data_IF_981722317799
#
_entry.id   IF_981722317799
#
_cell.length_a   1.000
_cell.length_b   1.000
_cell.length_c   1.000
_cell.angle_alpha   90.00
_cell.angle_beta   90.00
_cell.angle_gamma   90.00
#
_symmetry.space_group_name_H-M   'P 1'
#
loop_
_entity.id
_entity.type
_entity.pdbx_description
1 polymer ?
#
# COMPACT_ATOMS: atom_id res chain seq x y z
N UNK A 1 55.55 -9.95 50.92
CA UNK A 1 54.25 -10.98 51.18
C UNK A 1 52.74 -10.51 50.23
N UNK A 2 52.99 -11.86 49.79
CA UNK A 2 52.00 -11.89 48.55
C UNK A 2 51.85 -10.86 47.32
N UNK A 3 50.93 -11.47 45.98
CA UNK A 3 51.67 -12.73 45.21
C UNK A 3 51.19 -12.13 44.03
N UNK A 4 51.04 -12.92 42.98
CA UNK A 4 50.96 -12.64 41.22
C UNK A 4 49.57 -12.89 41.07
N UNK A 5 49.11 -12.00 40.25
CA UNK A 5 47.52 -12.77 39.60
C UNK A 5 47.41 -11.95 38.60
N UNK A 6 48.00 -12.06 37.33
CA UNK A 6 47.43 -12.69 35.76
C UNK A 6 46.06 -11.46 35.34
N UNK A 7 46.86 -10.84 33.88
CA UNK A 7 46.63 -11.49 32.95
C UNK A 7 45.14 -11.89 32.85
N UNK A 8 44.23 -11.33 32.49
CA UNK A 8 42.91 -11.69 32.14
C UNK A 8 41.99 -10.62 31.18
N UNK A 9 42.42 -9.54 31.18
CA UNK A 9 41.90 -8.35 30.02
C UNK A 9 42.00 -8.41 28.80
N UNK A 10 42.70 -9.11 28.07
CA UNK A 10 43.24 -8.99 26.63
C UNK A 10 42.58 -10.56 25.50
N UNK A 11 41.32 -10.86 26.13
CA UNK A 11 41.05 -11.99 25.38
C UNK A 11 38.85 -11.96 25.06
N UNK A 12 38.41 -11.47 25.74
CA UNK A 12 36.81 -11.08 26.20
C UNK A 12 36.66 -10.02 25.16
N UNK A 13 37.15 -9.20 23.82
CA UNK A 13 36.33 -8.54 23.25
C UNK A 13 37.26 -8.88 21.55
N UNK A 14 37.36 -9.66 20.96
CA UNK A 14 38.04 -9.65 19.52
C UNK A 14 36.74 -10.94 19.05
N UNK A 15 36.62 -11.91 19.86
CA UNK A 15 35.45 -12.84 19.33
C UNK A 15 33.95 -12.30 18.92
N UNK A 16 33.63 -11.18 20.21
CA UNK A 16 32.06 -10.45 19.95
C UNK A 16 32.18 -9.98 18.70
N UNK A 17 32.97 -9.08 18.71
CA UNK A 17 32.81 -8.24 17.30
C UNK A 17 32.64 -8.65 16.10
N UNK A 18 33.20 -10.00 16.07
CA UNK A 18 33.10 -11.08 14.66
C UNK A 18 32.12 -11.45 14.38
N UNK A 19 31.03 -11.57 15.51
CA UNK A 19 29.91 -11.85 15.47
C UNK A 19 29.20 -11.10 15.02
N UNK A 20 29.46 -9.82 15.62
CA UNK A 20 28.21 -8.56 14.96
C UNK A 20 28.67 -8.06 13.76
N UNK A 21 29.73 -8.50 13.13
CA UNK A 21 30.20 -8.37 11.81
C UNK A 21 29.42 -8.83 10.99
N UNK A 22 29.56 -10.05 11.01
CA UNK A 22 29.18 -11.43 10.46
C UNK A 22 27.14 -11.45 10.00
N UNK A 23 26.61 -10.46 11.54
CA UNK A 23 25.41 -10.75 11.63
C UNK A 23 25.09 -9.45 10.67
N UNK A 24 25.98 -8.36 11.19
CA UNK A 24 25.98 -7.28 9.96
C UNK A 24 25.62 -7.39 8.36
N UNK A 25 26.72 -7.93 8.10
CA UNK A 25 26.68 -8.86 6.61
C UNK A 25 26.16 -9.26 6.19
N UNK A 26 25.19 -10.29 6.92
CA UNK A 26 23.91 -11.01 6.18
C UNK A 26 22.58 -10.23 6.48
N UNK A 27 23.10 -8.87 6.76
CA UNK A 27 21.61 -7.94 6.38
C UNK A 27 21.90 -7.53 5.63
N UNK A 28 22.84 -7.02 4.95
CA UNK A 28 23.50 -6.17 3.92
C UNK A 28 23.39 -7.23 2.63
N UNK A 29 23.18 -8.56 2.96
CA UNK A 29 23.47 -9.53 1.69
C UNK A 29 21.99 -9.59 1.22
N UNK A 30 20.91 -9.58 1.80
CA UNK A 30 19.71 -9.30 1.42
C UNK A 30 19.38 -8.13 0.95
N UNK A 31 20.02 -7.54 0.94
CA UNK A 31 19.52 -6.57 -0.17
C UNK A 31 19.70 -6.48 -1.66
N UNK A 32 20.44 -8.01 -1.89
CA UNK A 32 20.28 -7.92 -3.73
C UNK A 32 19.24 -8.56 -4.07
N UNK A 33 17.74 -8.81 -3.67
CA UNK A 33 16.77 -9.14 -3.99
C UNK A 33 16.93 -7.71 -4.61
N UNK A 34 16.67 -8.06 -5.82
CA UNK A 34 16.70 -6.85 -6.77
C UNK A 34 15.63 -5.97 -6.76
N UNK A 35 16.28 -4.55 -6.98
CA UNK A 35 15.08 -3.76 -7.46
C UNK A 35 14.30 -3.79 -8.86
N UNK A 36 13.56 -4.75 -8.63
CA UNK A 36 12.75 -5.17 -9.73
C UNK A 36 12.22 -3.91 -10.13
N UNK A 37 12.92 -2.80 -10.55
CA UNK A 37 12.30 -2.36 -11.45
C UNK A 37 11.39 -2.28 -12.10
N UNK A 38 9.50 -1.62 -12.02
CA UNK A 38 8.79 -2.27 -12.72
C UNK A 38 8.47 -1.95 -13.70
N UNK A 39 8.83 -3.72 -14.43
CA UNK A 39 9.37 -3.68 -15.77
C UNK A 39 8.55 -5.07 -16.77
N UNK A 40 8.18 -4.68 -17.53
CA UNK A 40 7.20 -5.76 -18.51
C UNK A 40 8.56 -6.35 -19.19
N UNK A 41 8.07 -7.69 -19.00
CA UNK A 41 8.84 -8.84 -19.46
C UNK A 41 9.16 -8.60 -20.87
N UNK A 42 10.31 -9.01 -21.34
CA UNK A 42 10.33 -8.52 -22.60
C UNK A 42 9.57 -10.27 -23.67
N UNK A 43 9.05 -11.47 -22.63
CA UNK A 43 8.18 -11.93 -23.44
C UNK A 43 6.58 -11.47 -22.91
N UNK A 44 6.43 -11.24 -22.35
CA UNK A 44 4.51 -9.85 -22.38
C UNK A 44 4.86 -9.70 -23.72
N UNK A 45 5.71 -8.55 -24.17
CA UNK A 45 6.01 -7.86 -25.01
C UNK A 45 5.72 -8.38 -26.33
N UNK A 46 6.31 -9.64 -26.52
CA UNK A 46 6.78 -10.41 -27.70
C UNK A 46 5.41 -11.21 -28.41
N UNK A 47 4.54 -12.02 -27.17
CA UNK A 47 3.76 -12.73 -27.11
C UNK A 47 2.52 -12.84 -26.75
N UNK A 48 2.06 -11.14 -26.57
CA UNK A 48 0.90 -10.51 -26.79
C UNK A 48 0.48 -9.19 -27.30
N UNK A 49 -0.72 -9.16 -27.82
CA UNK A 49 -0.94 -7.70 -28.12
C UNK A 49 -0.81 -6.48 -27.89
N UNK A 50 -0.19 -5.34 -28.23
CA UNK A 50 0.10 -4.42 -27.66
C UNK A 50 -1.31 -4.24 -26.85
N UNK A 51 -2.20 -3.95 -27.25
CA UNK A 51 -4.02 -3.74 -25.91
C UNK A 51 -3.17 -4.39 -25.00
N UNK A 52 -3.10 -5.97 -24.69
CA UNK A 52 -2.95 -6.75 -23.89
C UNK A 52 -1.29 -6.52 -22.80
N UNK A 53 -0.29 -5.54 -23.53
CA UNK A 53 0.81 -5.58 -22.60
C UNK A 53 0.39 -4.16 -21.85
N UNK A 54 -0.72 -3.43 -22.93
CA UNK A 54 -0.80 -2.05 -22.22
C UNK A 54 -1.39 -2.43 -20.69
N UNK A 55 -2.64 -3.07 -21.24
CA UNK A 55 -3.37 -3.64 -19.60
C UNK A 55 -2.16 -4.03 -18.04
N UNK A 56 -1.33 -4.97 -19.12
CA UNK A 56 -0.78 -5.56 -17.74
C UNK A 56 0.34 -4.32 -17.24
N UNK A 57 0.48 -2.82 -18.09
CA UNK A 57 1.87 -2.25 -17.99
C UNK A 57 0.82 -1.67 -16.39
N UNK A 58 -0.27 -1.54 -16.71
CA UNK A 58 -1.30 -0.75 -15.89
C UNK A 58 -1.29 -1.56 -14.30
N UNK A 59 -1.07 -2.74 -14.40
CA UNK A 59 -0.92 -3.01 -13.23
C UNK A 59 0.49 -3.36 -12.35
N UNK A 60 1.65 -3.53 -13.52
CA UNK A 60 2.64 -3.75 -12.68
C UNK A 60 3.66 -2.73 -12.72
N UNK A 61 3.24 -1.79 -13.16
CA UNK A 61 3.55 0.02 -12.28
C UNK A 61 3.05 0.33 -10.89
N UNK A 62 2.29 -0.69 -10.45
CA UNK A 62 1.95 -0.50 -9.11
C UNK A 62 2.35 -1.28 -8.32
N UNK A 63 2.87 -2.48 -8.57
CA UNK A 63 3.00 -3.42 -7.96
C UNK A 63 4.62 -4.28 -9.19
N UNK A 64 5.65 -5.09 -8.41
CA UNK A 64 6.85 -5.65 -8.99
C UNK A 64 6.12 -6.98 -9.39
N UNK A 65 5.95 -7.71 -10.49
CA UNK A 65 5.49 -9.27 -10.77
C UNK A 65 6.89 -9.75 -11.73
N UNK A 66 6.90 -11.04 -11.07
CA UNK A 66 7.69 -11.97 -11.85
C UNK A 66 7.32 -12.32 -13.53
N UNK A 67 7.94 -12.79 -14.18
CA UNK A 67 7.46 -12.74 -15.58
C UNK A 67 6.40 -13.92 -15.49
N UNK A 68 6.13 -14.94 -14.96
CA UNK A 68 5.09 -16.03 -14.88
C UNK A 68 4.03 -15.44 -14.51
N UNK A 69 3.92 -14.25 -13.44
CA UNK A 69 2.44 -13.58 -13.39
C UNK A 69 1.99 -12.63 -14.42
N UNK A 70 3.21 -11.77 -15.06
CA UNK A 70 2.69 -10.99 -15.78
C UNK A 70 2.24 -12.05 -17.32
N UNK A 71 2.44 -13.05 -17.58
CA UNK A 71 1.87 -13.59 -18.31
C UNK A 71 0.81 -14.43 -18.10
N UNK A 72 0.43 -14.75 -16.95
CA UNK A 72 -0.86 -15.58 -16.24
C UNK A 72 -1.71 -14.11 -16.34
N UNK A 73 -1.63 -12.71 -16.03
CA UNK A 73 -2.44 -11.28 -16.33
C UNK A 73 -2.77 -11.81 -18.03
N UNK A 74 -1.59 -11.65 -18.59
CA UNK A 74 -1.85 -11.42 -19.75
C UNK A 74 -3.43 -11.92 -20.73
N UNK A 75 -2.95 -13.42 -20.03
CA UNK A 75 -3.94 -14.48 -20.60
C UNK A 75 -5.35 -14.43 -20.00
N UNK A 76 -5.35 -14.28 -18.69
CA UNK A 76 -6.36 -13.71 -18.04
C UNK A 76 -7.31 -12.06 -19.10
N UNK A 77 -6.49 -11.29 -19.13
CA UNK A 77 -6.94 -9.82 -19.98
C UNK A 77 -7.40 -10.67 -21.10
N UNK A 78 -7.07 -11.57 -22.05
CA UNK A 78 -7.31 -11.80 -23.26
C UNK A 78 -8.42 -12.42 -23.39
N UNK A 79 -8.36 -13.34 -22.62
CA UNK A 79 -9.95 -14.04 -21.69
C UNK A 79 -10.89 -13.10 -21.99
N UNK A 80 -10.57 -12.03 -21.24
CA UNK A 80 -11.93 -11.09 -20.64
C UNK A 80 -12.34 -10.43 -22.25
N UNK A 81 -11.38 -10.23 -22.53
CA UNK A 81 -11.29 -9.12 -24.25
C UNK A 81 -12.14 -9.85 -24.69
N UNK A 82 -11.73 -11.55 -24.75
CA UNK A 82 -12.91 -12.28 -25.85
C UNK A 82 -14.37 -12.72 -25.62
N UNK A 83 -15.00 -12.25 -23.87
CA UNK A 83 -15.80 -12.14 -23.30
C UNK A 83 -16.52 -10.90 -23.74
N UNK A 84 -15.81 -10.00 -23.51
CA UNK A 84 -16.11 -8.58 -24.04
C UNK A 84 -16.89 -8.30 -24.86
N UNK A 85 -15.85 -8.80 -26.33
CA UNK A 85 -16.09 -8.77 -27.53
C UNK A 85 -17.65 -9.52 -27.47
N UNK A 86 -17.99 -10.80 -27.07
CA UNK A 86 -18.85 -11.78 -27.33
C UNK A 86 -20.06 -10.82 -26.76
N UNK A 87 -20.10 -10.22 -25.29
CA UNK A 87 -21.43 -9.38 -24.96
C UNK A 87 -21.62 -8.45 -26.01
N UNK A 88 -20.75 -7.56 -26.27
CA UNK A 88 -20.69 -6.28 -27.18
C UNK A 88 -21.59 -6.53 -28.26
N UNK A 89 -21.35 -8.07 -28.80
CA UNK A 89 -21.86 -8.64 -30.00
C UNK A 89 -22.95 -9.28 -30.00
N UNK A 90 -23.80 -9.36 -28.69
CA UNK A 90 -25.02 -10.12 -28.70
C UNK A 90 -25.84 -8.78 -27.90
N UNK A 91 -25.31 -7.68 -27.02
CA UNK A 91 -25.98 -7.16 -26.54
C UNK A 91 -25.74 -5.51 -28.03
N UNK A 92 -24.76 -5.26 -28.56
CA UNK A 92 -24.83 -3.89 -28.96
C UNK A 92 -23.69 -2.92 -28.02
N UNK A 93 -25.13 -2.77 -27.03
CA UNK A 93 -24.55 -1.87 -25.55
C UNK A 93 -24.39 -2.15 -24.60
N UNK A 94 -23.41 -2.26 -23.75
CA UNK A 94 -23.55 -3.37 -22.43
C UNK A 94 -24.32 -3.05 -21.32
N UNK A 95 -24.95 -3.95 -21.03
CA UNK A 95 -26.00 -3.74 -20.19
C UNK A 95 -25.34 -3.96 -18.59
N UNK A 96 -26.48 -3.58 -17.43
CA UNK A 96 -25.55 -3.19 -16.10
C UNK A 96 -25.00 -5.17 -16.03
N UNK A 97 -25.62 -5.65 -16.23
CA UNK A 97 -25.39 -7.54 -16.09
C UNK A 97 -23.84 -7.61 -16.72
N UNK A 98 -23.78 -7.17 -17.58
CA UNK A 98 -22.70 -7.51 -18.51
C UNK A 98 -21.62 -6.73 -18.61
N UNK A 99 -21.74 -5.25 -17.79
CA UNK A 99 -20.80 -4.81 -16.73
C UNK A 99 -20.32 -5.29 -15.46
N UNK A 100 -21.13 -5.73 -14.76
CA UNK A 100 -21.04 -6.88 -13.63
C UNK A 100 -20.22 -7.82 -13.78
N UNK A 101 -20.23 -9.17 -14.83
CA UNK A 101 -20.07 -9.79 -14.88
C UNK A 101 -18.91 -9.69 -15.08
N UNK A 102 -18.14 -8.95 -16.47
CA UNK A 102 -17.22 -8.71 -16.47
C UNK A 102 -15.79 -8.22 -15.78
N UNK A 103 -16.81 -7.28 -14.35
CA UNK A 103 -15.93 -6.93 -13.30
C UNK A 103 -16.10 -8.61 -12.08
N UNK A 104 -16.93 -8.71 -12.14
CA UNK A 104 -16.99 -10.01 -10.97
C UNK A 104 -15.25 -10.91 -11.63
N UNK A 105 -15.73 -11.32 -13.05
CA UNK A 105 -14.31 -11.92 -13.42
C UNK A 105 -13.22 -11.30 -13.47
N UNK A 106 -12.87 -10.09 -13.76
CA UNK A 106 -11.54 -9.22 -13.26
C UNK A 106 -11.04 -9.37 -11.88
N UNK A 107 -11.74 -9.31 -11.09
CA UNK A 107 -11.91 -9.15 -9.88
C UNK A 107 -11.29 -10.65 -9.32
N UNK A 108 -12.04 -11.52 -9.60
CA UNK A 108 -11.64 -13.21 -9.95
C UNK A 108 -10.65 -13.41 -10.60
N UNK A 109 -9.80 -13.05 -11.31
CA UNK A 109 -9.23 -13.01 -12.31
C UNK A 109 -7.63 -12.53 -11.15
N UNK A 110 -7.56 -11.28 -10.91
CA UNK A 110 -6.61 -10.57 -9.91
C UNK A 110 -6.83 -11.38 -8.34
N UNK A 111 -7.70 -11.86 -7.97
CA UNK A 111 -7.35 -12.38 -6.83
C UNK A 111 -6.65 -14.09 -6.64
N UNK A 112 -7.16 -14.54 -8.33
CA UNK A 112 -6.09 -15.56 -8.19
C UNK A 112 -5.02 -15.72 -8.84
N UNK A 113 -4.73 -14.52 -9.31
CA UNK A 113 -3.21 -14.59 -10.20
C UNK A 113 -1.91 -13.94 -9.02
N UNK A 114 -2.74 -13.28 -8.00
CA UNK A 114 -1.64 -11.94 -7.24
C UNK A 114 -2.27 -12.91 -6.06
N UNK A 115 -0.77 -12.91 -5.23
CA UNK A 115 -1.25 -12.71 -3.62
C UNK A 115 -1.95 -11.80 -2.71
N UNK A 116 -2.61 -11.89 -1.82
CA UNK A 116 -3.15 -10.82 -0.81
C UNK A 116 -2.35 -9.62 -1.05
N UNK A 117 -0.85 -9.54 -0.79
CA UNK A 117 -0.27 -8.55 -0.49
C UNK A 117 0.00 -7.78 -1.56
N UNK A 118 0.09 -8.70 -2.74
CA UNK A 118 0.14 -8.05 -4.07
C UNK A 118 -1.07 -7.36 -4.69
N UNK A 119 -2.14 -7.91 -4.28
CA UNK A 119 -3.47 -7.60 -4.44
C UNK A 119 -3.94 -5.72 -3.61
N UNK A 120 -3.47 -6.24 -2.14
CA UNK A 120 -3.78 -4.79 -1.70
C UNK A 120 -2.65 -3.41 -2.28
N UNK A 121 -1.55 -3.35 -2.76
CA UNK A 121 -0.48 -2.67 -3.24
C UNK A 121 -1.04 -2.25 -4.41
N UNK A 122 -1.36 -3.12 -5.53
CA UNK A 122 -2.71 -2.58 -6.49
C UNK A 122 -3.41 -2.02 -6.08
N UNK A 123 -4.50 -1.92 -5.76
CA UNK A 123 -5.38 -1.72 -5.22
C UNK A 123 -4.80 0.12 -3.91
N UNK A 124 -4.15 0.13 -3.74
CA UNK A 124 -3.15 1.40 -3.05
C UNK A 124 -2.64 2.21 -4.47
N UNK A 125 -1.80 2.14 -5.19
CA UNK A 125 -1.25 2.00 -6.61
C UNK A 125 -2.99 2.62 -7.17
N UNK A 126 -3.61 2.43 -7.20
CA UNK A 126 -4.90 2.91 -8.71
C UNK A 126 -5.55 4.11 -7.33
N UNK A 127 -5.69 3.53 -5.93
CA UNK A 127 -6.41 4.89 -5.30
C UNK A 127 -5.19 5.81 -4.80
N UNK A 128 -4.19 5.97 -4.96
CA UNK A 128 -3.24 6.96 -4.66
C UNK A 128 -3.29 8.69 -4.85
N UNK A 129 -3.76 8.85 -5.95
CA UNK A 129 -3.99 10.16 -6.09
C UNK A 129 -5.43 10.93 -5.53
N UNK A 130 -6.42 9.61 -5.43
CA UNK A 130 -7.80 10.06 -5.28
C UNK A 130 -7.40 10.68 -3.58
N UNK A 131 -6.58 9.55 -2.71
CA UNK A 131 -6.42 9.89 -1.41
C UNK A 131 -5.75 10.78 -1.26
N UNK A 132 -4.24 11.15 -2.15
CA UNK A 132 -3.84 12.43 -1.77
C UNK A 132 -5.03 13.47 -1.73
N UNK A 133 -5.71 13.25 -2.77
CA UNK A 133 -6.53 15.08 -3.07
C UNK A 133 -7.15 15.14 -1.91
N UNK A 134 -8.14 14.12 -1.58
CA UNK A 134 -9.29 14.33 -0.04
C UNK A 134 -8.20 14.70 0.87
N UNK A 135 -7.00 14.21 1.21
CA UNK A 135 -5.95 14.64 2.78
C UNK A 135 -5.72 15.98 2.37
N UNK A 136 -5.68 16.31 1.36
CA UNK A 136 -5.07 17.74 0.82
C UNK A 136 -6.30 18.83 1.66
N UNK A 137 -7.28 18.42 1.06
CA UNK A 137 -8.90 18.94 1.52
C UNK A 137 -9.07 18.98 3.18
N UNK A 138 -8.74 18.16 3.36
CA UNK A 138 -8.99 17.57 4.89
C UNK A 138 -7.88 18.38 5.95
N UNK A 139 -6.63 18.50 5.19
CA UNK A 139 -5.50 19.21 5.71
C UNK A 139 -6.08 20.96 6.25
N UNK A 140 -6.13 21.32 4.76
CA UNK A 140 -6.95 22.80 4.61
C UNK A 140 -8.05 23.58 5.47
N UNK A 141 -8.71 22.04 5.43
CA UNK A 141 -10.13 22.22 6.30
C UNK A 141 -9.90 22.26 7.59
N UNK A 142 -9.27 21.32 8.27
CA UNK A 142 -9.14 21.58 9.92
C UNK A 142 -7.42 22.16 10.11
N UNK A 143 -6.71 22.53 9.63
CA UNK A 143 -5.38 22.86 10.05
C UNK A 143 -5.57 24.27 10.81
N UNK A 144 -6.43 25.37 9.93
CA UNK A 144 -6.67 26.56 10.30
C UNK A 144 -7.81 26.38 11.82
N UNK A 145 -8.95 25.31 11.53
CA UNK A 145 -9.66 25.39 12.90
C UNK A 145 -8.86 25.10 14.13
N UNK A 146 -7.65 24.90 14.05
CA UNK A 146 -6.72 24.51 15.65
C UNK A 146 -5.43 25.62 15.36
N UNK A 147 -5.67 26.63 14.45
CA UNK A 147 -4.58 27.58 14.29
C UNK A 147 -3.28 26.52 14.37
N UNK A 148 -2.60 25.81 13.69
CA UNK A 148 -1.87 24.57 13.52
C UNK A 148 -0.88 24.95 12.60
N UNK A 149 0.17 24.74 12.65
CA UNK A 149 1.44 24.76 11.97
C UNK A 149 1.57 24.23 10.60
N UNK A 150 2.91 24.25 10.08
CA UNK A 150 3.36 22.96 9.04
C UNK A 150 3.06 22.08 9.68
N UNK A 151 3.81 21.95 11.11
CA UNK A 151 3.69 20.13 11.44
C UNK A 151 2.44 19.33 11.79
N UNK A 152 1.79 20.39 12.03
CA UNK A 152 0.35 19.73 12.60
C UNK A 152 -0.31 19.86 11.29
N UNK A 153 0.06 20.30 10.26
CA UNK A 153 -0.68 20.21 8.75
C UNK A 153 -0.15 18.52 8.53
N UNK A 154 0.67 18.31 8.52
CA UNK A 154 1.69 16.91 8.00
C UNK A 154 1.01 15.81 8.45
N UNK A 155 0.70 15.60 9.75
CA UNK A 155 0.08 14.67 10.51
C UNK A 155 -1.45 14.62 10.27
N UNK A 156 -2.17 15.62 9.72
CA UNK A 156 -3.35 15.78 9.37
C UNK A 156 -3.87 15.11 7.79
N UNK A 157 -2.47 15.83 7.25
CA UNK A 157 -2.44 14.81 5.68
C UNK A 157 -1.90 13.98 6.15
N UNK A 158 -1.06 12.78 6.65
CA UNK A 158 -0.69 11.56 6.64
C UNK A 158 -1.48 11.01 7.00
N UNK A 159 -2.65 11.15 8.49
CA UNK A 159 -3.56 10.31 8.94
C UNK A 159 -5.16 10.17 8.23
N UNK A 160 -5.15 11.41 7.28
CA UNK A 160 -6.30 11.26 6.36
C UNK A 160 -6.21 10.47 5.08
N UNK A 161 -4.76 10.69 4.54
CA UNK A 161 -4.36 10.00 3.36
C UNK A 161 -4.84 8.72 3.97
N UNK A 162 -3.84 8.36 4.81
CA UNK A 162 -4.28 6.71 5.48
C UNK A 162 -5.61 6.20 5.39
N UNK A 163 -6.69 6.87 6.48
CA UNK A 163 -8.02 6.69 6.19
C UNK A 163 -8.45 6.48 4.70
N UNK A 164 -8.02 7.93 4.09
CA UNK A 164 -8.77 7.55 2.67
C UNK A 164 -8.42 6.21 1.47
N UNK A 165 -6.74 6.17 1.85
CA UNK A 165 -6.22 4.92 0.73
C UNK A 165 -6.66 3.72 0.96
N UNK A 166 -6.71 3.20 2.98
CA UNK A 166 -7.00 1.66 3.45
C UNK A 166 -8.51 1.95 3.23
N UNK A 167 -9.34 2.92 3.18
CA UNK A 167 -11.23 2.75 3.36
C UNK A 167 -11.02 2.71 1.58
N UNK A 168 -10.24 3.06 0.52
CA UNK A 168 -10.62 2.48 -1.09
C UNK A 168 -10.15 1.11 -1.26
N UNK A 169 -9.01 0.34 -0.83
CA UNK A 169 -8.48 -0.54 -0.62
C UNK A 169 -9.80 -1.66 0.44
N UNK A 170 -10.23 -1.12 1.29
CA UNK A 170 -11.30 -2.13 1.81
C UNK A 170 -12.85 -2.25 0.84
N UNK A 171 -13.20 -0.92 0.34
CA UNK A 171 -14.06 -0.84 -0.21
C UNK A 171 -13.94 -1.82 -1.72
N UNK A 172 -12.93 -1.78 -2.00
CA UNK A 172 -12.22 -2.89 -3.31
C UNK A 172 -12.18 -4.64 -2.70
N UNK A 173 -11.41 -4.77 -2.01
CA UNK A 173 -11.46 -6.17 -1.39
C UNK A 173 -13.06 -6.59 -0.88
N UNK A 174 -13.34 -5.51 0.21
CA UNK A 174 -14.90 -6.03 0.80
C UNK A 174 -16.21 -5.28 0.27
N UNK A 175 -15.97 -5.61 -1.18
CA UNK A 175 -17.60 -5.14 -2.02
C UNK A 175 -18.52 -5.86 -1.58
N UNK A 176 -18.22 -7.82 -1.64
CA UNK A 176 -18.96 -8.85 -1.62
C UNK A 176 -19.48 -8.86 -0.10
N UNK A 177 -18.85 -8.03 0.99
CA UNK A 177 -19.10 -7.94 2.18
C UNK A 177 -19.24 -7.02 3.09
N UNK A 178 -20.44 -6.50 3.08
CA UNK A 178 -20.79 -5.29 3.61
C UNK A 178 -20.08 -4.94 5.09
N UNK A 179 -20.98 -6.30 6.05
CA UNK A 179 -20.40 -6.43 7.19
C UNK A 179 -18.81 -6.60 7.88
N UNK A 180 -17.91 -7.14 7.04
CA UNK A 180 -16.48 -7.07 6.95
C UNK A 180 -16.11 -5.71 6.25
N UNK A 181 -16.80 -5.02 5.67
CA UNK A 181 -16.27 -3.60 5.20
C UNK A 181 -16.67 -2.58 6.39
N UNK A 182 -17.91 -2.64 6.68
CA UNK A 182 -18.33 -1.35 7.99
C UNK A 182 -17.09 -1.57 9.18
N UNK A 183 -16.81 -2.66 9.42
CA UNK A 183 -16.31 -3.48 10.34
C UNK A 183 -14.69 -2.71 10.31
N UNK A 184 -13.92 -2.84 8.83
CA UNK A 184 -12.74 -2.52 8.40
C UNK A 184 -12.69 -1.16 8.72
N UNK A 185 -13.55 -0.10 7.70
CA UNK A 185 -13.94 0.93 7.87
C UNK A 185 -13.77 1.84 8.82
N UNK A 186 -14.46 1.17 10.14
CA UNK A 186 -14.14 1.79 11.75
C UNK A 186 -12.87 1.58 12.10
N UNK A 187 -12.48 0.63 11.92
CA UNK A 187 -11.35 0.20 12.54
C UNK A 187 -10.11 1.02 11.71
N UNK A 188 -10.16 1.29 10.77
CA UNK A 188 -8.83 2.21 9.91
C UNK A 188 -8.99 3.56 10.39
N UNK A 189 -10.02 4.10 10.41
CA UNK A 189 -10.64 5.62 11.22
C UNK A 189 -10.00 5.65 12.33
N UNK A 190 -10.69 4.45 13.54
CA UNK A 190 -10.18 4.75 15.13
C UNK A 190 -9.03 4.50 15.50
N UNK A 191 -8.08 3.57 14.00
CA UNK A 191 -6.62 3.45 14.43
C UNK A 191 -6.02 4.53 13.73
N UNK A 192 -5.91 5.74 13.18
CA UNK A 192 -5.87 6.58 12.32
C UNK A 192 -6.36 7.93 13.09
N UNK A 193 -7.26 8.25 13.54
CA UNK A 193 -7.29 9.10 14.81
C UNK A 193 -7.10 9.04 15.73
N UNK A 194 -6.50 7.96 16.41
CA UNK A 194 -5.78 7.59 17.71
C UNK A 194 -4.24 7.92 17.73
N UNK A 195 -3.63 7.72 16.27
CA UNK A 195 -2.49 8.35 15.83
C UNK A 195 -2.00 9.57 15.87
N UNK A 196 -3.09 10.06 14.98
CA UNK A 196 -3.52 11.88 15.12
C UNK A 196 -3.42 12.41 16.84
N UNK A 197 -4.31 12.06 17.51
CA UNK A 197 -4.45 12.14 18.82
C UNK A 197 -2.94 12.26 19.33
N UNK A 198 -2.63 10.64 19.73
CA UNK A 198 -1.50 10.30 20.01
C UNK A 198 -0.14 11.38 19.91
N UNK A 199 -0.10 11.69 18.88
CA UNK A 199 1.65 12.03 17.99
C UNK A 199 0.97 14.05 17.72
N UNK A 200 0.07 14.31 17.20
CA UNK A 200 0.20 15.73 17.05
C UNK A 200 -0.74 16.31 18.38
N UNK A 201 -1.59 15.63 19.45
CA UNK A 201 -2.68 16.33 20.01
C UNK A 201 -4.06 16.54 19.54
N UNK A 202 -4.02 16.41 18.11
CA UNK A 202 -5.19 16.91 17.12
C UNK A 202 -6.37 15.59 17.42
N UNK A 203 -7.45 16.17 17.56
CA UNK A 203 -8.58 15.41 17.68
C UNK A 203 -9.75 15.70 16.38
N UNK A 204 -9.70 14.78 15.75
CA UNK A 204 -10.35 15.02 14.38
C UNK A 204 -11.84 14.17 14.24
N UNK A 205 -12.70 14.74 13.16
CA UNK A 205 -13.79 14.08 13.41
C UNK A 205 -14.08 13.68 11.37
N UNK A 206 -15.39 12.58 11.26
CA UNK A 206 -15.30 12.35 9.82
C UNK A 206 -15.71 13.42 8.77
N UNK A 207 -16.91 14.30 9.89
CA UNK A 207 -16.90 16.33 8.92
C UNK A 207 -16.00 16.90 8.93
N UNK A 208 -14.36 16.54 8.74
CA UNK A 208 -13.36 17.31 9.07
C UNK A 208 -13.67 18.66 9.97
N UNK A 209 -13.78 18.16 11.32
CA UNK A 209 -13.91 19.37 12.50
C UNK A 209 -12.92 18.85 12.90
N UNK A 210 -11.90 20.02 13.48
CA UNK A 210 -10.62 19.82 14.49
C UNK A 210 -10.81 20.72 15.67
N UNK A 211 -10.04 19.60 16.66
CA UNK A 211 -9.96 20.22 18.07
C UNK A 211 -8.88 19.61 18.25
N UNK A 212 -8.16 21.30 19.45
CA UNK A 212 -6.35 20.85 19.72
C UNK A 212 -6.55 19.94 21.80
N UNK A 213 -6.48 18.44 21.66
CA UNK A 213 -6.75 18.07 23.31
C UNK A 213 -5.22 18.66 23.92
N UNK A 214 -4.17 18.71 23.51
CA UNK A 214 -2.86 19.22 24.08
C UNK A 214 -1.89 19.68 22.78
N UNK A 215 -1.02 20.69 23.25
CA UNK A 215 -0.42 21.39 22.41
C UNK A 215 0.79 20.64 22.33
N UNK A 216 1.31 20.21 20.62
CA UNK A 216 2.04 19.50 20.06
C UNK A 216 3.50 19.94 20.26
N UNK A 217 4.43 18.52 20.97
CA UNK A 217 5.68 18.31 21.34
C UNK A 217 6.99 18.50 20.14
N UNK A 218 7.46 19.55 20.09
CA UNK A 218 8.76 19.52 18.96
C UNK A 218 9.46 18.24 19.19
N UNK A 219 9.86 17.65 18.07
CA UNK A 219 10.36 16.57 18.05
C UNK A 219 9.97 15.12 17.89
N UNK A 220 8.14 14.89 17.63
CA UNK A 220 7.57 13.58 17.15
C UNK A 220 7.82 13.69 15.86
N UNK A 221 7.92 12.15 15.51
CA UNK A 221 8.52 12.32 14.27
C UNK A 221 7.15 11.83 13.05
N UNK A 222 6.97 12.66 12.16
CA UNK A 222 5.93 12.09 10.85
C UNK A 222 6.03 10.83 10.56
N UNK A 223 5.38 9.88 10.47
CA UNK A 223 5.57 8.57 10.05
C UNK A 223 5.95 8.94 8.04
#
# INVERSE_FOLDING_TARGET
MFRNEKSAYCIYNYSEMKKVSILLTFFFAAAAITANAQTASPKLIDSFNPSIVRSVYEIIRHIPLNEAKQIALARAIEQEDSLFADLLRKEQVLGTKSHKTLSDLRKKNLQTILSENELDQYYRGISDTDAEALAVIARETINPQINGGYQDGKFIYASFYKIYLESKVAELKYADDPARLKTALKKIREDEFKVLLDKSGIVATDELKGSRAWAFKPNTPVR
#
